data_IF_056499220543
#
_entry.id   IF_056499220543
#
_cell.length_a   1.000
_cell.length_b   1.000
_cell.length_c   1.000
_cell.angle_alpha   90.00
_cell.angle_beta   90.00
_cell.angle_gamma   90.00
#
_symmetry.space_group_name_H-M   'P 1'
#
loop_
_entity.id
_entity.type
_entity.pdbx_description
1 polymer ?
#
# COMPACT_ATOMS: atom_id res chain seq x y z
N UNK A 1 3.00 -6.21 1.85
CA UNK A 1 4.07 -5.29 2.38
C UNK A 1 3.82 -3.60 2.22
N UNK A 2 4.05 -2.65 3.14
CA UNK A 2 4.08 -1.37 2.74
C UNK A 2 5.51 -0.85 2.11
N UNK A 3 5.42 -0.35 1.02
CA UNK A 3 6.55 0.31 0.44
C UNK A 3 7.11 1.42 0.36
N UNK A 4 8.05 1.93 0.81
CA UNK A 4 8.51 3.12 1.22
C UNK A 4 9.29 3.42 -0.27
N UNK A 5 8.59 4.93 -0.63
CA UNK A 5 9.47 5.60 -1.75
C UNK A 5 10.53 6.53 -1.79
N UNK A 6 10.48 7.13 -0.74
CA UNK A 6 11.55 8.29 -0.38
C UNK A 6 11.50 8.47 0.85
N UNK A 7 12.92 8.62 1.52
CA UNK A 7 13.41 9.06 2.66
C UNK A 7 13.98 10.44 3.08
N UNK A 8 13.99 11.27 4.03
CA UNK A 8 14.99 12.01 3.94
C UNK A 8 15.41 12.34 6.08
N UNK A 9 16.56 12.88 6.37
CA UNK A 9 16.34 12.73 7.91
C UNK A 9 17.02 13.74 7.71
N UNK A 10 16.50 14.61 9.21
CA UNK A 10 17.22 15.72 9.65
C UNK A 10 18.74 15.36 9.57
N UNK A 11 19.75 16.77 10.07
CA UNK A 11 21.06 16.62 9.84
C UNK A 11 21.56 16.53 11.53
N UNK A 12 20.79 16.12 12.38
CA UNK A 12 20.92 16.09 13.49
C UNK A 12 20.26 14.55 13.36
N UNK A 13 19.63 13.75 12.69
CA UNK A 13 19.36 12.66 12.67
C UNK A 13 18.46 12.55 14.03
N UNK A 14 17.75 13.45 14.13
CA UNK A 14 16.49 13.12 15.56
C UNK A 14 14.89 13.37 14.56
N UNK A 15 15.14 13.55 13.27
CA UNK A 15 13.65 13.53 12.23
C UNK A 15 14.27 13.12 11.64
N UNK A 16 13.17 11.26 11.23
CA UNK A 16 13.35 11.25 9.77
C UNK A 16 11.62 11.69 9.00
N UNK A 17 11.81 11.90 7.85
CA UNK A 17 10.43 12.25 7.10
C UNK A 17 10.52 10.99 5.70
N UNK A 18 9.40 10.48 5.44
CA UNK A 18 9.34 9.40 4.55
C UNK A 18 8.04 9.01 3.66
N UNK A 19 7.75 8.84 2.78
CA UNK A 19 6.70 8.62 1.46
C UNK A 19 6.53 6.81 1.69
N UNK A 20 5.48 6.42 2.11
CA UNK A 20 4.68 5.13 2.01
C UNK A 20 3.66 5.13 1.51
N UNK A 21 3.47 4.06 0.76
CA UNK A 21 2.19 3.55 0.18
C UNK A 21 1.99 1.75 1.16
N UNK A 22 0.59 1.12 0.87
CA UNK A 22 0.35 -0.37 1.02
C UNK A 22 -1.03 -0.36 0.25
N UNK A 23 -1.74 -1.45 0.21
CA UNK A 23 -2.36 -2.02 -0.52
C UNK A 23 -4.20 -1.40 0.46
N UNK A 24 -4.01 -0.92 1.46
CA UNK A 24 -4.95 0.15 1.74
C UNK A 24 -5.10 1.33 2.35
N UNK A 25 -3.69 2.34 1.37
CA UNK A 25 -3.91 3.51 1.39
C UNK A 25 -2.78 4.18 0.24
N UNK A 26 -3.07 4.95 -0.14
CA UNK A 26 -1.98 5.54 -1.26
C UNK A 26 -0.77 5.93 -0.61
N UNK A 27 0.41 6.48 -1.93
CA UNK A 27 1.03 7.25 -1.14
C UNK A 27 1.21 8.55 0.05
N UNK A 28 1.63 8.31 1.00
CA UNK A 28 1.26 9.28 2.18
C UNK A 28 2.68 9.48 2.88
N UNK A 29 2.67 10.92 3.27
CA UNK A 29 3.80 11.06 4.10
C UNK A 29 3.63 10.90 5.32
N UNK A 30 4.85 10.22 6.17
CA UNK A 30 5.17 9.91 6.92
C UNK A 30 6.05 11.16 7.87
N UNK A 31 6.20 11.36 9.10
CA UNK A 31 7.68 11.89 9.94
C UNK A 31 7.35 10.47 11.40
N UNK A 32 8.62 10.62 11.63
CA UNK A 32 8.83 10.32 13.08
C UNK A 32 9.94 11.16 13.50
N UNK A 33 10.02 10.93 14.59
CA UNK A 33 11.05 11.61 16.02
C UNK A 33 11.63 10.55 16.72
N UNK A 34 12.61 11.47 17.05
CA UNK A 34 12.98 10.72 18.04
C UNK A 34 12.64 10.52 19.98
N UNK A 35 12.22 9.19 19.63
CA UNK A 35 11.26 8.83 20.87
C UNK A 35 10.21 8.56 20.44
N UNK A 36 9.90 8.63 19.50
CA UNK A 36 7.98 8.48 18.85
C UNK A 36 8.23 7.17 19.14
N UNK A 37 7.36 6.20 19.10
CA UNK A 37 6.78 4.53 19.43
C UNK A 37 6.55 4.10 17.43
N UNK A 38 5.62 4.89 17.10
CA UNK A 38 5.81 5.10 15.78
C UNK A 38 5.25 6.35 14.76
N UNK A 39 5.64 6.29 13.46
CA UNK A 39 5.79 7.47 12.78
C UNK A 39 4.11 7.85 12.30
N UNK A 40 4.08 9.31 12.74
CA UNK A 40 3.02 10.11 12.64
C UNK A 40 2.39 10.29 10.92
N UNK A 41 1.67 9.89 10.52
CA UNK A 41 0.76 10.66 8.97
C UNK A 41 0.71 11.71 9.10
N UNK A 42 1.16 12.09 7.87
CA UNK A 42 1.17 13.71 7.58
C UNK A 42 -0.44 14.40 7.09
N UNK A 43 -0.10 13.09 5.94
CA UNK A 43 -1.18 13.90 4.65
C UNK A 43 -2.35 12.38 4.82
N UNK A 44 -3.28 12.80 4.24
CA UNK A 44 -4.78 11.93 4.76
C UNK A 44 -5.39 12.10 2.91
N UNK A 45 -4.73 11.83 2.04
CA UNK A 45 -4.87 11.95 0.71
C UNK A 45 -6.35 11.55 0.25
N UNK A 46 -7.05 10.51 0.88
CA UNK A 46 -8.23 9.96 0.64
C UNK A 46 -9.18 9.63 1.90
N UNK A 47 -9.61 10.69 2.73
CA UNK A 47 -10.06 10.37 4.10
C UNK A 47 -11.61 9.83 3.72
N UNK A 48 -12.03 10.18 2.69
CA UNK A 48 -13.15 9.22 2.19
C UNK A 48 -13.43 7.40 2.14
N UNK A 49 -11.82 7.51 2.26
CA UNK A 49 -12.22 5.84 2.31
C UNK A 49 -11.86 5.36 3.71
N UNK A 50 -12.04 5.99 4.91
CA UNK A 50 -11.85 5.42 5.89
C UNK A 50 -13.10 4.82 6.16
N UNK A 51 -14.25 5.49 5.29
CA UNK A 51 -15.72 5.31 5.99
C UNK A 51 -16.22 3.53 4.85
N UNK A 52 -15.26 3.41 3.70
CA UNK A 52 -15.50 2.20 2.69
C UNK A 52 -14.99 0.82 3.23
N UNK A 53 -15.74 0.16 3.37
CA UNK A 53 -15.01 -1.81 3.29
C UNK A 53 -13.99 -1.69 1.83
N UNK A 54 -13.15 -2.01 2.00
CA UNK A 54 -11.93 -2.33 0.96
C UNK A 54 -12.11 -3.79 0.18
N UNK A 55 -11.93 -4.28 -0.73
CA UNK A 55 -11.73 -5.03 -1.89
C UNK A 55 -10.47 -5.86 -1.28
N UNK A 56 -10.79 -7.51 -0.44
CA UNK A 56 -9.27 -8.29 -0.50
C UNK A 56 -8.25 -8.07 -1.54
N UNK A 57 -7.37 -7.82 -1.72
CA UNK A 57 -6.12 -8.03 -2.87
C UNK A 57 -5.19 -9.21 -2.42
N UNK A 58 -4.55 -9.40 -3.66
CA UNK A 58 -3.69 -10.41 -3.25
C UNK A 58 -2.50 -10.60 -4.91
N UNK A 59 -1.54 -11.10 -4.29
CA UNK A 59 -0.18 -11.04 -5.62
C UNK A 59 -0.44 -12.47 -6.28
N UNK A 60 -0.83 -12.69 -7.07
CA UNK A 60 -1.37 -13.72 -8.22
C UNK A 60 0.04 -14.07 -8.91
N UNK A 61 0.89 -15.19 -9.12
CA UNK A 61 2.16 -15.61 -9.75
C UNK A 61 1.54 -16.36 -11.28
N UNK A 62 1.84 -16.18 -11.99
CA UNK A 62 1.12 -16.94 -13.25
C UNK A 62 2.24 -17.21 -14.36
N UNK A 63 2.38 -18.72 -14.68
CA UNK A 63 3.51 -18.98 -16.18
C UNK A 63 2.97 -18.69 -17.30
N UNK A 64 3.82 -17.61 -17.78
CA UNK A 64 2.97 -17.18 -19.25
C UNK A 64 3.40 -18.83 -20.78
N UNK A 65 2.69 -18.52 -21.49
CA UNK A 65 3.30 -19.85 -22.22
C UNK A 65 4.69 -20.37 -23.55
N UNK A 66 5.33 -18.82 -22.82
CA UNK A 66 7.01 -18.88 -22.85
C UNK A 66 8.10 -19.65 -22.03
N UNK A 67 7.28 -19.62 -20.81
CA UNK A 67 7.88 -19.62 -19.48
C UNK A 67 8.19 -18.73 -18.41
N UNK A 68 7.77 -17.53 -18.96
CA UNK A 68 8.05 -16.17 -18.01
C UNK A 68 7.35 -16.28 -16.97
N UNK A 69 7.78 -16.45 -15.88
CA UNK A 69 7.10 -16.25 -14.42
C UNK A 69 6.86 -14.44 -14.76
N UNK A 70 4.87 -14.54 -14.06
CA UNK A 70 4.54 -13.10 -14.55
C UNK A 70 3.69 -12.83 -13.11
N UNK A 71 3.68 -11.85 -12.52
CA UNK A 71 2.85 -11.18 -11.16
C UNK A 71 2.13 -10.29 -11.90
N UNK A 72 1.22 -10.54 -10.86
CA UNK A 72 -0.37 -9.64 -11.18
C UNK A 72 -0.84 -9.73 -9.44
N UNK A 73 -1.46 -8.25 -9.69
CA UNK A 73 -2.86 -8.45 -8.08
C UNK A 73 -4.27 -8.47 -8.77
N UNK A 74 -4.63 -9.18 -7.83
CA UNK A 74 -5.96 -9.78 -8.64
C UNK A 74 -6.81 -8.78 -7.02
N UNK A 75 -7.88 -8.17 -7.67
CA UNK A 75 -8.71 -7.17 -6.74
C UNK A 75 -10.03 -8.32 -6.51
N UNK A 76 -10.22 -8.94 -5.32
CA UNK A 76 -11.64 -9.49 -5.50
C UNK A 76 -13.15 -9.12 -4.51
N UNK A 77 -14.56 -9.40 -5.33
CA UNK A 77 -15.51 -8.41 -4.92
C UNK A 77 -15.60 -8.36 -3.03
N UNK A 78 -15.91 -7.33 -2.87
CA UNK A 78 -16.14 -6.96 -1.25
C UNK A 78 -17.27 -7.73 -0.51
N UNK A 79 -17.75 -8.59 -1.29
CA UNK A 79 -19.02 -8.74 -0.37
C UNK A 79 -19.18 -10.39 -1.34
N UNK A 80 -18.68 -10.98 -2.07
CA UNK A 80 -18.42 -12.30 -2.56
C UNK A 80 -19.78 -12.86 -3.33
N UNK A 81 -19.72 -13.27 -4.44
CA UNK A 81 -19.47 -14.55 -5.24
C UNK A 81 -18.33 -14.90 -5.84
N UNK A 82 -18.15 -16.35 -5.78
CA UNK A 82 -17.50 -16.93 -5.80
C UNK A 82 -16.59 -16.53 -7.93
N UNK A 83 -17.71 -16.20 -8.38
CA UNK A 83 -17.34 -16.32 -9.46
C UNK A 83 -17.97 -15.10 -10.24
N UNK A 84 -17.53 -14.18 -9.69
CA UNK A 84 -17.09 -12.99 -10.34
C UNK A 84 -16.38 -12.58 -11.90
N UNK A 85 -17.41 -12.14 -12.54
CA UNK A 85 -16.66 -11.58 -14.09
C UNK A 85 -15.28 -10.90 -13.75
N UNK A 86 -14.15 -11.85 -14.57
CA UNK A 86 -12.79 -11.09 -14.09
C UNK A 86 -12.36 -10.14 -15.21
N UNK A 87 -11.57 -8.80 -15.51
CA UNK A 87 -11.19 -7.72 -16.07
C UNK A 87 -10.24 -7.44 -16.06
N UNK A 88 -8.97 -7.81 -16.93
CA UNK A 88 -8.18 -7.78 -16.88
C UNK A 88 -7.17 -6.58 -17.70
#
# INVERSE_FOLDING_TARGET
>A
HPVIRAFSLSADGSIAAFSGESPTHPLELFVLEHGDERPRRMTDHNPWLAGVDLAKQEVVSFEARDGLQLEGVLVHPLNGERNAPLIL
#
